data_IF_085622666577
#
_entry.id   IF_085622666577
#
_cell.length_a   1.000
_cell.length_b   1.000
_cell.length_c   1.000
_cell.angle_alpha   90.00
_cell.angle_beta   90.00
_cell.angle_gamma   90.00
#
_symmetry.space_group_name_H-M   'P 1'
#
loop_
_entity.id
_entity.type
_entity.pdbx_description
1 polymer ?
#
# COMPACT_ATOMS: atom_id res chain seq x y z
N UNK A 1 21.65 2.60 34.67
CA UNK A 1 20.39 2.95 34.38
C UNK A 1 20.26 2.55 33.33
N UNK A 2 19.36 2.13 33.19
CA UNK A 2 18.95 1.48 31.82
C UNK A 2 17.59 2.27 31.34
N UNK A 3 17.69 3.12 30.22
CA UNK A 3 16.92 3.97 29.65
C UNK A 3 15.53 2.73 29.18
N UNK A 4 14.34 2.78 29.84
CA UNK A 4 13.09 2.92 29.41
C UNK A 4 12.74 3.60 28.41
N UNK A 5 12.98 3.20 27.21
CA UNK A 5 12.68 3.91 25.71
C UNK A 5 10.97 3.27 25.30
N UNK A 6 10.18 4.03 25.95
CA UNK A 6 8.81 3.84 25.60
C UNK A 6 8.69 4.29 23.95
N UNK A 7 8.53 3.54 23.47
CA UNK A 7 8.80 3.72 21.76
C UNK A 7 7.11 3.40 21.48
N UNK A 8 6.48 4.74 20.96
CA UNK A 8 4.98 4.65 20.51
C UNK A 8 4.94 4.01 18.97
N UNK A 9 4.68 3.13 18.76
CA UNK A 9 4.01 2.51 17.58
C UNK A 9 3.96 2.91 16.41
N UNK A 10 2.81 4.08 16.59
CA UNK A 10 2.42 4.93 15.63
C UNK A 10 3.08 5.29 15.30
N UNK A 11 4.25 6.32 15.74
CA UNK A 11 5.47 6.93 15.18
C UNK A 11 6.10 5.98 14.13
N UNK A 12 5.80 5.07 14.30
CA UNK A 12 7.33 3.98 13.62
C UNK A 12 6.03 3.49 12.24
N UNK A 13 4.74 3.33 12.66
CA UNK A 13 3.69 2.71 11.38
C UNK A 13 3.61 4.41 9.96
N UNK A 14 4.37 3.90 9.11
CA UNK A 14 4.19 4.80 7.84
C UNK A 14 2.75 4.97 7.91
N UNK A 15 2.31 5.96 7.92
CA UNK A 15 0.97 6.57 7.47
C UNK A 15 1.12 6.84 6.30
N UNK A 16 0.24 7.40 5.24
CA UNK A 16 0.20 8.07 3.85
C UNK A 16 0.84 8.98 4.06
N UNK A 17 0.26 10.01 4.74
CA UNK A 17 0.60 11.20 4.75
C UNK A 17 2.13 11.38 5.24
N UNK A 18 2.91 10.42 5.55
CA UNK A 18 4.37 10.50 6.01
C UNK A 18 4.93 9.42 4.83
N UNK A 19 4.33 9.26 3.63
CA UNK A 19 5.20 8.79 2.45
C UNK A 19 5.64 9.56 1.52
N UNK A 20 6.92 9.12 1.25
CA UNK A 20 7.85 9.66 0.33
C UNK A 20 7.19 10.03 -1.16
N UNK A 21 6.16 9.04 -1.28
CA UNK A 21 5.38 9.07 -2.68
C UNK A 21 3.99 9.72 -2.50
N UNK A 22 3.18 10.59 -1.52
CA UNK A 22 2.19 11.17 -1.15
C UNK A 22 1.45 12.10 -2.02
N UNK A 23 2.28 12.50 -2.77
CA UNK A 23 1.45 13.86 -3.49
C UNK A 23 1.60 12.71 -5.18
N UNK A 24 1.87 11.75 -5.52
CA UNK A 24 1.71 10.73 -6.51
C UNK A 24 1.02 9.67 -6.48
N UNK A 25 0.59 9.16 -5.37
CA UNK A 25 -0.37 8.19 -5.05
C UNK A 25 -1.46 8.46 -4.69
N UNK A 26 -2.07 9.61 -4.32
CA UNK A 26 -3.20 10.30 -3.54
C UNK A 26 -3.63 11.34 -4.09
N UNK A 27 -5.26 11.37 -4.71
CA UNK A 27 -5.37 12.55 -5.88
C UNK A 27 -5.21 13.93 -5.20
N UNK A 28 -4.95 14.63 -6.24
CA UNK A 28 -5.30 15.99 -5.66
C UNK A 28 -6.93 16.28 -5.56
N UNK A 29 -7.58 16.35 -4.25
CA UNK A 29 -8.75 16.83 -4.26
C UNK A 29 -9.51 16.01 -3.03
N UNK A 30 -8.45 15.02 -1.92
CA UNK A 30 -9.33 14.76 -0.39
C UNK A 30 -8.71 15.89 0.82
N UNK A 31 -9.44 16.62 1.53
CA UNK A 31 -9.58 17.04 2.26
C UNK A 31 -8.78 16.19 3.60
N UNK A 32 -8.21 16.80 4.76
CA UNK A 32 -7.32 15.75 5.39
C UNK A 32 -8.51 15.00 6.39
N UNK A 33 -9.80 15.22 6.71
CA UNK A 33 -10.13 14.11 7.23
C UNK A 33 -11.00 13.45 6.01
N UNK A 34 -10.83 13.26 5.20
CA UNK A 34 -11.19 12.45 4.05
C UNK A 34 -9.36 11.72 4.16
N UNK A 35 -8.72 12.07 3.78
CA UNK A 35 -7.46 11.08 4.03
C UNK A 35 -7.13 10.13 5.71
N UNK A 36 -7.65 10.71 6.31
CA UNK A 36 -7.88 10.11 7.28
C UNK A 36 -8.35 8.95 7.50
N UNK A 37 -9.97 9.22 7.21
CA UNK A 37 -10.80 8.18 6.37
C UNK A 37 -10.66 7.07 5.81
N UNK A 38 -9.62 7.36 4.71
CA UNK A 38 -8.62 6.17 3.82
C UNK A 38 -7.52 6.07 4.73
N UNK A 39 -7.05 6.44 5.36
CA UNK A 39 -5.58 5.75 6.23
C UNK A 39 -6.01 4.45 7.26
N UNK A 40 -7.10 4.42 7.40
CA UNK A 40 -7.97 3.44 8.34
C UNK A 40 -8.10 2.68 7.92
N UNK A 41 -8.45 2.59 6.61
CA UNK A 41 -9.22 1.67 5.69
C UNK A 41 -8.11 0.52 4.91
N UNK A 42 -6.96 1.44 4.94
CA UNK A 42 -5.76 0.70 3.84
C UNK A 42 -5.13 -0.54 4.84
N UNK A 43 -5.03 -1.86 4.29
CA UNK A 43 -4.61 -2.71 4.63
C UNK A 43 -2.58 -2.75 4.43
N UNK A 44 -2.01 -2.35 5.10
CA UNK A 44 -0.58 -1.62 4.39
C UNK A 44 0.50 -3.24 4.21
N UNK A 45 0.43 -4.23 5.03
CA UNK A 45 0.95 -5.48 5.18
C UNK A 45 0.70 -6.54 4.58
N UNK A 46 1.41 -6.55 3.14
CA UNK A 46 1.19 -7.40 2.52
C UNK A 46 2.57 -7.23 1.44
N UNK A 47 3.55 -8.13 2.27
CA UNK A 47 4.96 -8.02 0.48
C UNK A 47 4.36 -9.05 0.06
N UNK A 48 5.46 -8.92 -1.16
CA UNK A 48 4.73 -9.63 -2.32
C UNK A 48 6.46 -10.16 -2.84
N UNK A 49 6.52 -11.40 -2.66
CA UNK A 49 7.98 -12.33 -2.87
C UNK A 49 8.22 -11.83 -4.78
N UNK A 50 9.14 -12.28 -4.81
CA UNK A 50 9.58 -12.14 -6.43
C UNK A 50 8.98 -13.66 -7.07
N UNK A 51 8.60 -13.23 -8.23
CA UNK A 51 7.94 -14.51 -8.52
C UNK A 51 6.13 -14.94 -8.63
N UNK A 52 6.00 -14.09 -7.56
CA UNK A 52 4.27 -14.21 -6.95
C UNK A 52 3.62 -13.45 -7.21
N UNK A 53 2.04 -13.43 -7.78
CA UNK A 53 1.06 -13.14 -8.32
C UNK A 53 0.35 -12.31 -7.45
N UNK A 54 -0.09 -11.02 -7.50
CA UNK A 54 -0.91 -10.09 -6.82
C UNK A 54 -2.34 -10.20 -7.02
N UNK A 55 -3.01 -10.77 -8.22
CA UNK A 55 -3.60 -10.83 -8.86
C UNK A 55 -3.70 -11.76 -9.95
N UNK A 56 -4.62 -12.48 -10.45
CA UNK A 56 -4.89 -13.68 -11.67
C UNK A 56 -5.87 -12.92 -12.06
N UNK A 57 -5.70 -13.08 -13.48
CA UNK A 57 -6.98 -13.09 -14.39
C UNK A 57 -7.94 -13.88 -14.35
N UNK A 58 -9.43 -13.21 -14.00
CA UNK A 58 -10.68 -13.96 -13.88
C UNK A 58 -11.07 -14.49 -12.25
N UNK A 59 -9.54 -13.80 -11.31
CA UNK A 59 -9.78 -13.43 -9.82
C UNK A 59 -10.88 -12.33 -9.59
N UNK A 60 -11.72 -13.02 -8.53
CA UNK A 60 -13.25 -11.84 -8.31
C UNK A 60 -12.30 -10.19 -7.76
N UNK A 61 -13.02 -9.72 -8.05
CA UNK A 61 -12.40 -8.12 -7.79
C UNK A 61 -12.96 -7.80 -6.40
N UNK A 62 -11.62 -7.94 -5.05
CA UNK A 62 -11.87 -7.69 -4.16
C UNK A 62 -10.70 -6.71 -3.49
N UNK A 63 -9.79 -5.73 -4.11
CA UNK A 63 -9.38 -4.77 -3.44
C UNK A 63 -8.45 -3.98 -4.76
N UNK A 64 -8.10 -2.80 -4.32
CA UNK A 64 -7.36 -1.70 -5.23
C UNK A 64 -6.19 -1.64 -4.42
N UNK A 65 -4.76 -2.00 -5.41
CA UNK A 65 -3.55 -2.01 -4.26
C UNK A 65 -2.61 -0.83 -5.32
N UNK A 66 -1.81 -0.04 -4.46
CA UNK A 66 -0.83 0.63 -4.09
C UNK A 66 0.27 0.22 -4.21
N UNK A 67 1.33 0.01 -5.18
CA UNK A 67 2.74 -0.22 -4.99
C UNK A 67 3.62 0.59 -3.79
N UNK A 68 4.17 0.18 -3.26
CA UNK A 68 4.73 1.07 -2.04
C UNK A 68 6.20 1.17 -2.48
N UNK A 69 7.26 0.28 -2.65
CA UNK A 69 8.34 -0.24 -2.71
C UNK A 69 8.31 -1.42 -4.06
N UNK A 70 9.23 -1.48 -4.97
CA UNK A 70 9.59 -2.31 -6.29
C UNK A 70 8.67 -2.05 -6.96
N UNK A 71 8.40 -3.16 -8.16
CA UNK A 71 7.62 -2.90 -9.16
C UNK A 71 6.90 -4.23 -9.64
N UNK A 72 5.97 -3.86 -10.05
CA UNK A 72 4.96 -5.61 -10.67
C UNK A 72 4.92 -5.08 -12.37
N UNK A 73 4.81 -6.70 -12.58
CA UNK A 73 4.40 -6.37 -14.45
C UNK A 73 2.72 -7.18 -14.44
N UNK A 74 2.49 -5.96 -14.91
CA UNK A 74 1.00 -6.57 -15.36
C UNK A 74 1.10 -7.16 -16.81
N UNK A 75 0.10 -8.50 -17.07
CA UNK A 75 0.30 -8.62 -18.35
C UNK A 75 -1.07 -9.61 -18.33
N UNK A 76 -1.74 -9.81 -19.84
CA UNK A 76 -2.64 -10.82 -20.03
C UNK A 76 -2.31 -11.48 -21.31
N UNK A 77 -2.61 -12.89 -20.84
CA UNK A 77 -2.35 -14.02 -22.52
C UNK A 77 -3.19 -14.25 -23.54
N UNK A 78 -2.30 -14.17 -24.87
CA UNK A 78 -3.67 -14.60 -25.63
C UNK A 78 -3.82 -16.00 -25.82
N UNK A 79 -4.73 -16.36 -26.56
CA UNK A 79 -5.11 -17.49 -27.27
C UNK A 79 -3.81 -18.68 -27.45
N UNK A 80 -2.47 -18.40 -28.00
CA UNK A 80 -1.88 -18.80 -28.00
C UNK A 80 -0.43 -18.94 -26.81
N UNK A 81 -0.65 -18.36 -26.10
CA UNK A 81 0.31 -17.90 -24.72
C UNK A 81 0.49 -16.46 -24.94
#
# INVERSE_FOLDING_TARGET
>A
MTRNRIVNLDEIRSNCQKCSLFQLCMPMGLNDNDLEKLDRIIKRRRPVEKGEYLFRMGDPFHSVYTIRAGSIKTYTTNQNG
#
